data_IF_297377043662
#
_entry.id   IF_297377043662
#
_cell.length_a   1.000
_cell.length_b   1.000
_cell.length_c   1.000
_cell.angle_alpha   90.00
_cell.angle_beta   90.00
_cell.angle_gamma   90.00
#
_symmetry.space_group_name_H-M   'P 1'
#
loop_
_entity.id
_entity.type
_entity.pdbx_description
1 polymer ?
#
# COMPACT_ATOMS: atom_id res chain seq x y z
N UNK A 1 -10.47 -20.35 -42.52
CA UNK A 1 -11.33 -20.63 -41.47
C UNK A 1 -10.88 -21.01 -40.47
N UNK A 2 -10.71 -22.22 -39.89
CA UNK A 2 -10.21 -23.67 -39.09
C UNK A 2 -8.66 -23.06 -38.24
N UNK A 3 -7.49 -22.43 -39.08
CA UNK A 3 -6.75 -22.19 -38.91
C UNK A 3 -6.67 -20.81 -38.01
N UNK A 4 -7.63 -19.86 -38.37
CA UNK A 4 -7.75 -18.53 -37.94
C UNK A 4 -8.18 -18.73 -36.14
N UNK A 5 -9.37 -19.70 -36.23
CA UNK A 5 -10.07 -20.15 -35.11
C UNK A 5 -9.39 -20.16 -33.92
N UNK A 6 -8.29 -21.49 -34.87
CA UNK A 6 -7.46 -22.69 -33.53
C UNK A 6 -5.76 -21.33 -32.92
N UNK A 7 -5.81 -20.12 -33.78
CA UNK A 7 -4.93 -18.97 -33.00
C UNK A 7 -5.38 -18.19 -32.18
N UNK A 8 -6.61 -17.56 -32.64
CA UNK A 8 -7.89 -16.88 -31.88
C UNK A 8 -7.61 -17.78 -30.04
N UNK A 9 -8.21 -19.11 -30.43
CA UNK A 9 -8.27 -19.90 -29.03
C UNK A 9 -6.45 -19.84 -28.22
N UNK A 10 -5.23 -20.21 -29.00
CA UNK A 10 -4.34 -20.07 -28.20
C UNK A 10 -4.25 -18.96 -27.60
N UNK A 11 -4.37 -17.93 -28.08
CA UNK A 11 -4.16 -16.18 -27.51
C UNK A 11 -4.60 -15.96 -26.69
N UNK A 12 -6.40 -16.50 -26.63
CA UNK A 12 -7.17 -16.39 -25.38
C UNK A 12 -6.84 -17.00 -23.74
N UNK A 13 -5.71 -18.50 -24.28
CA UNK A 13 -5.25 -19.45 -23.44
C UNK A 13 -4.40 -18.85 -22.79
N UNK A 14 -3.36 -18.22 -23.10
CA UNK A 14 -1.97 -17.70 -22.85
C UNK A 14 -2.23 -16.66 -21.66
N UNK A 15 -3.31 -15.74 -21.94
CA UNK A 15 -3.73 -14.65 -21.38
C UNK A 15 -3.91 -14.61 -19.87
N UNK A 16 -4.51 -15.46 -19.18
CA UNK A 16 -4.12 -16.17 -17.94
C UNK A 16 -3.03 -16.37 -16.60
N UNK A 17 -1.77 -15.71 -16.95
CA UNK A 17 -0.87 -16.00 -15.88
C UNK A 17 -1.03 -15.75 -14.75
N UNK A 18 -1.50 -16.95 -13.78
CA UNK A 18 -2.11 -16.96 -12.32
C UNK A 18 -1.00 -16.59 -11.32
N UNK A 19 -0.75 -15.70 -10.92
CA UNK A 19 -0.27 -15.01 -10.14
C UNK A 19 0.61 -15.45 -8.81
N UNK A 20 1.48 -15.80 -8.66
CA UNK A 20 2.09 -16.50 -7.64
C UNK A 20 1.91 -15.94 -6.55
N UNK A 21 1.47 -17.12 -5.57
CA UNK A 21 1.27 -16.67 -3.87
C UNK A 21 2.25 -17.55 -3.11
N UNK A 22 2.77 -16.70 -2.12
CA UNK A 22 3.86 -17.01 -1.35
C UNK A 22 3.09 -17.18 -0.51
N UNK A 23 3.11 -17.57 0.84
CA UNK A 23 2.53 -17.94 2.06
C UNK A 23 3.30 -17.50 2.78
N UNK A 24 4.59 -17.53 3.13
CA UNK A 24 5.96 -16.97 3.69
C UNK A 24 6.98 -16.77 3.31
N UNK A 25 7.71 -15.86 3.77
CA UNK A 25 8.80 -15.43 3.29
C UNK A 25 9.62 -16.03 3.68
N UNK A 26 11.01 -16.38 3.52
CA UNK A 26 12.14 -16.73 4.03
C UNK A 26 12.61 -16.35 4.78
N UNK A 27 12.99 -17.11 6.03
CA UNK A 27 13.57 -16.49 6.77
C UNK A 27 14.56 -15.06 6.72
N UNK A 28 15.74 -15.20 5.86
CA UNK A 28 16.74 -14.72 5.44
C UNK A 28 16.07 -13.23 4.90
N UNK A 29 15.36 -13.29 3.79
CA UNK A 29 14.17 -12.42 3.33
C UNK A 29 14.03 -11.53 4.07
N UNK A 30 12.59 -12.11 4.75
CA UNK A 30 11.85 -11.23 5.98
C UNK A 30 12.68 -10.29 6.70
N UNK A 31 14.28 -11.12 7.55
CA UNK A 31 15.20 -9.93 7.94
C UNK A 31 16.15 -9.16 7.51
N UNK A 32 15.88 -9.25 5.75
CA UNK A 32 16.48 -8.10 5.13
C UNK A 32 15.15 -6.95 4.95
N UNK A 33 14.11 -7.33 4.78
CA UNK A 33 13.18 -6.25 4.36
C UNK A 33 12.76 -6.09 6.08
N UNK A 34 13.00 -6.10 7.39
CA UNK A 34 13.24 -5.36 8.66
C UNK A 34 14.37 -4.45 8.45
N UNK A 35 15.49 -4.43 7.60
CA UNK A 35 16.20 -3.10 8.14
C UNK A 35 15.38 -2.32 6.44
N UNK A 36 14.75 -1.08 7.06
CA UNK A 36 14.54 -0.59 6.75
C UNK A 36 15.71 0.84 6.42
N UNK A 37 16.16 1.92 5.92
CA UNK A 37 16.98 3.03 6.26
C UNK A 37 15.67 4.25 6.24
N UNK A 38 15.91 4.66 7.25
CA UNK A 38 15.06 5.91 7.59
C UNK A 38 16.19 6.94 7.46
N UNK A 39 15.20 8.09 7.08
CA UNK A 39 16.07 9.64 7.19
C UNK A 39 15.69 10.12 9.06
N UNK A 40 16.85 11.12 9.17
CA UNK A 40 16.86 11.15 11.35
C UNK A 40 15.14 11.70 11.29
N UNK A 41 14.93 12.60 10.78
CA UNK A 41 12.96 12.04 10.65
C UNK A 41 12.48 11.58 11.31
N UNK A 42 12.52 10.27 10.60
CA UNK A 42 11.87 9.12 10.40
C UNK A 42 10.48 9.37 9.59
N UNK A 43 10.41 10.45 8.85
CA UNK A 43 9.38 10.49 8.18
C UNK A 43 9.40 9.75 6.64
N UNK A 44 10.66 10.30 5.97
CA UNK A 44 10.99 9.45 4.55
C UNK A 44 11.89 8.34 4.77
N UNK A 45 12.31 7.86 3.73
CA UNK A 45 13.62 6.71 3.68
C UNK A 45 13.55 5.87 2.53
N UNK A 46 14.24 5.25 2.14
CA UNK A 46 14.56 4.15 1.34
C UNK A 46 14.34 2.56 1.55
N UNK A 47 13.45 1.47 0.84
CA UNK A 47 13.21 0.35 1.17
C UNK A 47 14.35 0.13 1.08
N UNK A 48 14.63 -1.43 2.06
CA UNK A 48 16.12 -2.29 1.48
C UNK A 48 16.19 -2.80 -0.01
N UNK A 49 17.09 -3.01 -0.05
CA UNK A 49 17.89 -3.34 -1.38
C UNK A 49 16.84 -4.83 -2.19
N UNK A 50 16.48 -5.75 -0.92
CA UNK A 50 15.95 -6.84 -1.16
C UNK A 50 14.31 -6.67 -1.90
N UNK A 51 13.81 -5.07 -1.26
CA UNK A 51 12.35 -5.15 -1.31
C UNK A 51 12.53 -4.67 -3.40
N UNK A 52 13.54 -3.85 -3.44
CA UNK A 52 13.68 -3.97 -5.42
C UNK A 52 13.75 -5.22 -6.04
N UNK A 53 14.37 -5.70 -5.71
CA UNK A 53 15.45 -7.57 -5.68
C UNK A 53 14.09 -8.70 -6.25
N UNK A 54 12.91 -8.44 -5.33
CA UNK A 54 11.56 -9.16 -5.10
C UNK A 54 10.39 -8.18 -5.99
N UNK A 55 10.97 -6.99 -6.80
CA UNK A 55 10.14 -6.61 -7.97
C UNK A 55 8.81 -5.78 -7.27
N UNK A 56 9.31 -5.31 -6.00
CA UNK A 56 8.06 -4.70 -4.82
C UNK A 56 6.39 -5.14 -4.61
N UNK A 57 6.63 -6.47 -4.22
CA UNK A 57 6.17 -7.43 -4.23
C UNK A 57 4.56 -6.95 -3.58
N UNK A 58 5.07 -6.04 -2.57
CA UNK A 58 4.33 -5.23 -1.96
C UNK A 58 2.86 -4.25 -2.68
N UNK A 59 3.68 -4.03 -3.66
CA UNK A 59 2.92 -2.50 -4.20
C UNK A 59 2.43 -3.60 -5.54
N UNK A 60 2.86 -4.44 -6.16
CA UNK A 60 2.52 -5.21 -7.61
C UNK A 60 1.92 -6.26 -7.47
N UNK A 61 1.84 -7.16 -6.27
CA UNK A 61 1.23 -8.58 -6.30
C UNK A 61 -0.70 -8.55 -5.54
N UNK A 62 -1.34 -9.20 -6.13
CA UNK A 62 -2.56 -8.78 -5.65
C UNK A 62 -3.11 -9.47 -4.81
N UNK A 63 -2.24 -10.91 -4.54
CA UNK A 63 -2.55 -11.54 -3.37
C UNK A 63 -1.67 -10.68 -1.95
N UNK A 64 -0.80 -10.31 -1.92
CA UNK A 64 0.16 -9.21 -0.96
C UNK A 64 -1.07 -8.20 -0.42
N UNK A 65 -1.41 -7.07 -1.40
CA UNK A 65 -2.82 -6.46 -1.41
C UNK A 65 -3.97 -6.91 -0.93
N UNK A 66 -4.50 -8.27 -0.87
CA UNK A 66 -5.42 -8.64 -0.58
C UNK A 66 -5.06 -9.22 0.83
N UNK A 67 -3.97 -9.79 1.45
CA UNK A 67 -3.57 -9.65 2.58
C UNK A 67 -3.72 -8.74 3.44
N UNK A 68 -2.87 -7.43 2.97
CA UNK A 68 -2.92 -6.24 3.19
C UNK A 68 -4.33 -6.01 4.01
N UNK A 69 -5.75 -6.06 3.31
CA UNK A 69 -7.01 -5.83 3.30
C UNK A 69 -7.71 -6.13 4.42
N UNK A 70 -7.25 -7.76 4.69
CA UNK A 70 -7.40 -8.63 5.64
C UNK A 70 -6.78 -7.75 6.91
N UNK A 71 -5.57 -7.88 7.01
CA UNK A 71 -4.96 -7.51 7.62
C UNK A 71 -5.40 -6.33 9.00
N UNK A 72 -5.33 -5.37 7.86
CA UNK A 72 -6.51 -4.24 8.12
C UNK A 72 -7.70 -3.87 9.07
N UNK A 73 -8.18 -5.00 8.60
CA UNK A 73 -9.80 -5.72 9.28
C UNK A 73 -9.45 -5.64 10.70
N UNK A 74 -8.88 -7.11 10.43
CA UNK A 74 -8.36 -8.11 12.07
C UNK A 74 -8.00 -7.31 12.37
N UNK A 75 -6.91 -6.35 12.51
CA UNK A 75 -5.96 -5.74 13.69
C UNK A 75 -6.63 -4.18 13.94
N UNK A 76 -7.62 -3.92 13.58
CA UNK A 76 -8.46 -2.97 13.97
C UNK A 76 -8.22 -1.41 13.73
N UNK A 77 -7.45 -1.23 12.29
CA UNK A 77 -7.07 -0.10 12.00
C UNK A 77 -8.07 0.78 11.50
N UNK A 78 -9.35 0.33 10.78
CA UNK A 78 -10.27 0.80 10.47
C UNK A 78 -11.36 1.50 12.01
N UNK A 79 -10.82 0.82 12.98
CA UNK A 79 -11.23 1.82 14.09
C UNK A 79 -11.05 3.23 14.20
N UNK A 80 -9.70 3.78 14.09
CA UNK A 80 -9.20 4.90 14.13
C UNK A 80 -9.42 5.42 12.84
N UNK A 81 -9.12 4.51 11.29
CA UNK A 81 -8.69 5.24 10.06
C UNK A 81 -9.85 4.84 9.33
N UNK A 82 -10.77 4.61 9.69
CA UNK A 82 -12.17 4.48 8.71
C UNK A 82 -11.82 3.40 7.55
N UNK A 83 -12.47 3.13 6.69
CA UNK A 83 -11.70 2.30 5.18
C UNK A 83 -11.13 3.22 4.75
N UNK A 84 -10.52 4.27 5.22
CA UNK A 84 -9.18 5.45 4.28
C UNK A 84 -9.83 6.95 4.74
N UNK A 85 -10.96 7.10 4.96
CA UNK A 85 -11.18 8.50 5.48
C UNK A 85 -10.77 9.00 6.82
N UNK A 86 -10.23 8.61 7.84
CA UNK A 86 -9.66 8.61 8.66
C UNK A 86 -10.88 8.95 10.00
N UNK A 87 -10.85 9.30 10.84
CA UNK A 87 -11.48 9.42 12.10
C UNK A 87 -10.52 9.74 13.57
N UNK A 88 -10.20 9.31 14.41
CA UNK A 88 -9.18 9.56 14.95
C UNK A 88 -8.27 9.60 15.26
N UNK A 89 -7.46 9.02 13.69
CA UNK A 89 -6.78 8.78 13.08
C UNK A 89 -6.80 9.77 11.71
N UNK A 90 -5.49 10.09 11.51
CA UNK A 90 -5.82 10.92 9.58
C UNK A 90 -6.12 10.15 8.64
N UNK A 91 -6.64 10.82 7.76
CA UNK A 91 -7.54 10.62 6.69
C UNK A 91 -6.15 10.04 5.58
N UNK A 92 -6.35 8.86 4.88
CA UNK A 92 -5.27 8.66 3.57
C UNK A 92 -5.43 9.20 2.24
N UNK A 93 -7.02 9.67 2.38
CA UNK A 93 -7.82 10.13 1.21
C UNK A 93 -7.56 11.33 0.68
N UNK A 94 -6.88 12.30 1.77
CA UNK A 94 -7.14 13.95 1.54
C UNK A 94 -5.99 14.12 0.57
N UNK A 95 -4.94 13.03 1.10
CA UNK A 95 -3.65 13.36 0.06
C UNK A 95 -2.45 13.65 0.87
N UNK A 96 -3.05 14.30 2.19
CA UNK A 96 -1.70 14.77 3.36
C UNK A 96 -1.07 13.37 4.17
N UNK A 97 0.08 13.39 4.30
CA UNK A 97 0.85 12.34 4.69
C UNK A 97 1.79 12.50 5.87
N UNK A 98 1.49 12.96 6.81
CA UNK A 98 2.08 13.45 7.92
C UNK A 98 3.30 12.78 7.85
N UNK A 99 4.20 11.20 8.05
CA UNK A 99 4.91 10.88 7.78
C UNK A 99 5.41 10.35 6.21
N UNK A 100 4.66 10.62 5.06
CA UNK A 100 5.25 10.73 3.62
C UNK A 100 4.80 9.34 3.48
N UNK A 101 3.93 9.31 2.04
CA UNK A 101 3.58 8.12 1.11
C UNK A 101 4.18 7.30 0.68
N UNK A 102 5.70 7.13 1.01
CA UNK A 102 6.18 6.24 0.60
C UNK A 102 6.26 4.80 1.01
N UNK A 103 6.70 3.66 0.85
CA UNK A 103 6.40 2.43 1.36
C UNK A 103 6.89 1.84 2.41
N UNK A 104 8.09 2.81 2.43
CA UNK A 104 8.96 2.48 3.90
C UNK A 104 8.31 3.32 4.94
N UNK A 105 8.22 4.49 4.80
CA UNK A 105 7.48 5.50 5.32
C UNK A 105 5.90 4.90 6.43
N UNK A 106 5.23 4.17 5.17
CA UNK A 106 4.29 3.96 5.57
C UNK A 106 4.58 2.21 6.55
N UNK A 107 5.50 1.25 6.29
CA UNK A 107 5.89 0.40 6.78
C UNK A 107 6.34 0.63 8.46
N UNK A 108 7.26 1.93 7.79
CA UNK A 108 7.90 1.95 9.56
C UNK A 108 6.77 2.84 10.71
N UNK A 109 5.93 3.26 10.27
CA UNK A 109 4.47 3.56 11.14
C UNK A 109 3.68 2.75 11.45
N UNK A 110 3.92 1.77 11.00
CA UNK A 110 3.13 0.67 11.14
C UNK A 110 3.60 -0.21 12.14
N UNK A 111 4.84 -0.66 11.74
CA UNK A 111 5.71 -1.32 12.67
C UNK A 111 5.99 -0.66 14.19
N UNK A 112 6.48 0.66 14.04
CA UNK A 112 6.70 1.04 15.04
C UNK A 112 5.67 1.99 15.84
N UNK A 113 4.84 2.32 15.55
CA UNK A 113 3.68 3.31 15.57
C UNK A 113 4.13 4.68 15.58
N UNK A 114 3.25 5.83 16.20
CA UNK A 114 3.19 6.56 15.91
C UNK A 114 3.26 7.58 17.21
N UNK A 115 3.65 8.77 17.06
CA UNK A 115 3.09 9.75 18.83
C UNK A 115 1.58 9.86 18.23
N UNK A 116 0.74 10.23 18.87
CA UNK A 116 -0.33 10.72 19.45
C UNK A 116 -1.44 9.48 19.28
N UNK A 117 -1.26 8.63 19.69
CA UNK A 117 -1.92 7.24 19.87
C UNK A 117 -1.93 6.19 18.80
N UNK A 118 -1.10 6.05 18.09
CA UNK A 118 -1.04 4.91 17.29
C UNK A 118 0.29 4.18 17.55
N UNK A 119 -0.67 2.76 17.96
CA UNK A 119 0.09 2.09 18.62
C UNK A 119 1.32 1.26 17.21
N UNK A 120 2.24 0.58 18.21
CA UNK A 120 3.38 0.25 17.30
C UNK A 120 2.75 -1.35 16.82
N UNK A 121 3.03 -1.98 15.98
CA UNK A 121 2.19 -3.80 15.51
C UNK A 121 3.66 -4.76 15.41
N UNK A 122 5.28 -4.37 15.77
CA UNK A 122 6.07 -4.87 15.44
C UNK A 122 6.00 -6.73 15.96
N UNK A 123 5.60 -6.51 17.45
CA UNK A 123 5.28 -7.37 18.08
C UNK A 123 3.90 -8.00 18.10
N UNK A 124 3.33 -7.68 17.21
CA UNK A 124 1.70 -8.48 17.20
C UNK A 124 1.58 -9.08 15.05
N UNK A 125 2.41 -8.77 14.31
CA UNK A 125 2.35 -9.25 12.87
C UNK A 125 4.13 -9.56 12.75
N UNK A 126 4.12 -10.22 11.97
CA UNK A 126 5.56 -10.16 11.20
C UNK A 126 5.79 -9.70 10.62
N UNK A 127 7.08 -9.27 10.12
CA UNK A 127 7.15 -8.32 9.02
C UNK A 127 6.90 -8.07 7.25
N UNK A 128 6.27 -9.78 6.92
CA UNK A 128 5.77 -9.76 5.69
C UNK A 128 4.38 -9.47 5.99
N UNK A 129 3.36 -9.37 7.13
CA UNK A 129 2.11 -8.64 7.21
C UNK A 129 2.04 -7.69 7.45
N UNK A 130 3.05 -6.61 8.02
CA UNK A 130 3.64 -5.25 8.12
C UNK A 130 3.35 -5.09 6.57
N UNK A 131 4.46 -5.24 5.80
CA UNK A 131 4.55 -5.01 4.44
C UNK A 131 3.41 -5.01 3.56
N UNK A 132 2.83 -6.39 3.93
CA UNK A 132 1.08 -6.60 2.92
C UNK A 132 -0.12 -5.59 3.73
N UNK A 133 -0.05 -5.41 4.78
CA UNK A 133 -0.48 -3.96 5.12
C UNK A 133 -0.27 -2.79 4.72
N UNK A 134 0.92 -2.27 4.66
CA UNK A 134 1.69 -1.05 3.98
C UNK A 134 1.38 -0.85 2.50
N UNK A 135 1.56 -2.10 2.22
CA UNK A 135 1.11 -1.86 0.64
C UNK A 135 -0.45 -1.88 0.24
N UNK A 136 -1.00 -2.31 1.06
CA UNK A 136 -2.92 -2.16 1.04
C UNK A 136 -3.21 -0.39 1.66
N UNK A 137 -2.42 -0.40 2.35
CA UNK A 137 -2.45 1.60 2.95
C UNK A 137 -2.21 2.28 1.84
N UNK A 138 -0.76 1.99 0.77
CA UNK A 138 -0.57 2.74 0.24
C UNK A 138 -1.38 2.51 -1.01
N UNK A 139 -2.64 1.65 -1.33
CA UNK A 139 -3.54 1.34 -2.40
C UNK A 139 -4.37 2.62 -2.00
N UNK A 140 -4.90 2.51 -0.75
CA UNK A 140 -5.82 3.75 -0.52
C UNK A 140 -5.51 4.67 -0.73
N UNK A 141 -4.48 5.59 -0.74
CA UNK A 141 -4.14 6.94 -0.86
C UNK A 141 -3.04 7.43 -1.57
N UNK A 142 -2.94 6.27 -2.70
CA UNK A 142 -2.00 6.63 -3.65
C UNK A 142 -2.67 7.42 -4.79
N UNK A 143 -1.67 8.57 -5.10
CA UNK A 143 -2.21 9.51 -6.35
C UNK A 143 -2.02 8.80 -7.34
N UNK A 144 -1.53 7.68 -8.07
CA UNK A 144 -1.51 6.83 -9.03
C UNK A 144 -2.04 5.61 -9.20
N UNK A 145 -3.36 5.46 -9.48
CA UNK A 145 -3.29 3.67 -9.83
C UNK A 145 -1.75 2.60 -9.98
N UNK A 146 -2.02 2.03 -8.71
CA UNK A 146 -1.29 0.75 -8.95
C UNK A 146 -1.01 -0.27 -9.72
N UNK A 147 -0.86 -0.53 -10.56
CA UNK A 147 -0.61 -2.14 -11.23
C UNK A 147 -1.56 -2.89 -10.79
N UNK A 148 -1.53 -3.31 -9.51
CA UNK A 148 -2.66 -4.59 -8.87
C UNK A 148 -3.26 -4.08 -8.39
N UNK A 149 -4.73 -4.02 -7.59
CA UNK A 149 -5.64 -3.80 -7.02
C UNK A 149 -6.08 -4.73 -6.08
N UNK A 150 -5.92 -4.31 -4.63
CA UNK A 150 -6.65 -5.15 -3.19
C UNK A 150 -8.11 -5.73 -4.16
N UNK A 151 -8.87 -6.64 -3.43
CA UNK A 151 -10.25 -7.21 -3.70
C UNK A 151 -10.82 -6.69 -2.31
N UNK A 152 -10.84 -5.19 -2.63
CA UNK A 152 -11.10 -3.77 -1.76
C UNK A 152 -13.29 -4.11 -2.30
N UNK A 153 -13.92 -3.87 -1.40
CA UNK A 153 -15.72 -3.55 -2.27
C UNK A 153 -15.50 -1.73 -1.58
N UNK A 154 -15.95 -1.56 -3.12
CA UNK A 154 -15.95 -0.14 -3.10
C UNK A 154 -16.79 0.47 -3.26
N UNK A 155 -18.22 -0.49 -2.73
CA UNK A 155 -19.78 0.53 -2.78
C UNK A 155 -19.69 1.27 -1.44
N UNK A 156 -18.62 1.62 -0.20
CA UNK A 156 -18.84 2.93 0.50
C UNK A 156 -17.89 4.20 -0.15
N UNK A 157 -17.45 4.19 -0.99
CA UNK A 157 -15.99 4.79 -1.31
C UNK A 157 -16.93 6.45 -2.55
N UNK A 158 -16.53 7.50 -2.24
CA UNK A 158 -17.05 8.21 -2.37
C UNK A 158 -16.43 8.66 -3.93
N UNK A 159 -15.53 7.92 -4.82
CA UNK A 159 -14.83 7.45 -5.92
C UNK A 159 -14.72 6.26 -6.56
N UNK A 160 -15.28 6.57 -7.88
CA UNK A 160 -14.97 4.78 -8.95
C UNK A 160 -13.83 4.50 -8.70
N UNK A 161 -13.65 2.97 -8.97
CA UNK A 161 -12.52 1.87 -9.02
C UNK A 161 -11.46 2.56 -10.03
N UNK A 162 -12.39 2.52 -11.22
CA UNK A 162 -11.28 2.50 -12.29
C UNK A 162 -10.70 3.54 -12.84
N UNK A 163 -10.53 4.89 -11.91
CA UNK A 163 -10.45 6.34 -12.11
C UNK A 163 -9.05 6.95 -11.09
N UNK A 164 -8.64 5.75 -10.25
CA UNK A 164 -7.88 5.99 -9.31
C UNK A 164 -6.79 6.98 -9.62
N UNK A 165 -6.49 6.59 -10.75
CA UNK A 165 -5.79 7.68 -11.33
C UNK A 165 -6.49 9.09 -11.75
N UNK A 166 -6.57 9.80 -10.75
CA UNK A 166 -5.87 10.37 -10.20
C UNK A 166 -6.47 11.21 -8.99
N UNK A 167 -5.83 11.68 -7.83
CA UNK A 167 -5.49 12.58 -6.69
C UNK A 167 -5.52 13.78 -7.75
N UNK A 168 -4.34 13.75 -8.29
CA UNK A 168 -3.85 15.04 -8.60
C UNK A 168 -4.39 15.68 -9.97
N UNK A 169 -5.68 15.12 -10.26
CA UNK A 169 -6.32 16.18 -11.15
C UNK A 169 -7.52 16.82 -10.22
N UNK A 170 -7.93 16.31 -8.84
CA UNK A 170 -8.34 16.58 -7.99
C UNK A 170 -8.03 17.55 -6.96
N UNK A 171 -6.57 18.27 -6.84
CA UNK A 171 -6.00 18.42 -5.92
C UNK A 171 -5.39 19.49 -7.03
N UNK A 172 -5.54 20.91 -6.66
CA UNK A 172 -4.95 21.87 -7.12
C UNK A 172 -3.65 21.40 -6.00
N UNK A 173 -2.47 21.74 -6.56
CA UNK A 173 -1.52 21.71 -5.57
C UNK A 173 -1.14 22.72 -5.19
N UNK A 174 -2.02 23.67 -5.03
CA UNK A 174 -2.17 25.60 -4.62
C UNK A 174 -1.10 25.86 -3.97
N UNK A 175 -0.15 27.41 -3.75
CA UNK A 175 0.94 27.42 -3.50
C UNK A 175 0.74 26.78 -1.84
N UNK A 176 1.73 25.55 -2.32
CA UNK A 176 2.13 25.12 -1.13
C UNK A 176 1.24 25.77 0.54
N UNK A 177 0.32 24.88 1.23
CA UNK A 177 0.05 25.36 2.43
C UNK A 177 1.19 24.24 3.17
N UNK A 178 2.12 24.80 3.46
CA UNK A 178 2.88 24.28 4.81
C UNK A 178 1.90 24.41 5.50
N UNK A 179 1.33 23.12 6.50
CA UNK A 179 0.89 22.79 7.28
C UNK A 179 1.99 22.49 7.43
N UNK A 180 2.14 22.72 9.26
CA UNK A 180 3.63 22.92 9.82
C UNK A 180 4.01 21.75 10.46
N UNK A 181 2.43 21.16 11.12
CA UNK A 181 2.07 20.05 11.90
C UNK A 181 1.72 19.09 10.58
N UNK A 182 1.28 18.93 9.34
CA UNK A 182 0.80 17.80 8.89
C UNK A 182 1.87 17.42 7.63
N UNK A 183 3.41 17.39 7.88
CA UNK A 183 4.29 16.25 7.15
C UNK A 183 4.78 16.86 5.75
N UNK A 184 5.61 16.54 5.12
CA UNK A 184 5.89 16.87 3.67
C UNK A 184 4.89 16.73 2.63
N UNK A 185 4.82 17.99 2.10
CA UNK A 185 4.13 17.40 0.81
C UNK A 185 4.13 16.25 -0.42
N UNK A 186 3.35 15.57 -1.06
CA UNK A 186 3.49 14.16 -1.79
C UNK A 186 4.49 15.07 -3.06
#
# INVERSE_FOLDING_TARGET
MRMVVLLICIVTLGGCEREKRELRLDPPVAAALDKIALMQNRIAGAPPQVYFALDRPFETNAYNLSEGKRLYTWFGCKGCHGDGQGGIGPSFLDGWWYYGPEMVSIFASIRDGRPHGMPAFKNKMTTDEIWQLAGYVQTIGAYSAKTAAPSRNDDKQVRPSENRAPAAILFDQGPTPVHPDQGPTP
#
